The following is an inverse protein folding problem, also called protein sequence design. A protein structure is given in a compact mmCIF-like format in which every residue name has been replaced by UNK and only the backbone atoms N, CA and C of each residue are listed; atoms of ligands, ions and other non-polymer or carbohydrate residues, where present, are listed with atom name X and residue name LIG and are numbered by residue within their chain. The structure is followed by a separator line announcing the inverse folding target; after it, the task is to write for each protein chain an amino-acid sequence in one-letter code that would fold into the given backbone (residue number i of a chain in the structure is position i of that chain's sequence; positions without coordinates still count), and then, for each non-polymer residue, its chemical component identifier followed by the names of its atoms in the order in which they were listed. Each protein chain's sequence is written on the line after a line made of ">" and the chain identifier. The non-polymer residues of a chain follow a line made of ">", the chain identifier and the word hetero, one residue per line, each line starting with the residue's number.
data_IF_752870518728
#
_entry.id   IF_752870518728
#
_cell.length_a   1.000
_cell.length_b   1.000
_cell.length_c   1.000
_cell.angle_alpha   90.00
_cell.angle_beta   90.00
_cell.angle_gamma   90.00
#
_symmetry.space_group_name_H-M   'P 1'
#
loop_
_entity.id
_entity.type
_entity.pdbx_description
1 polymer ?
#
# COMPACT_ATOMS: atom_id res chain seq x y z
N UNK A 1 0.54 -8.58 34.61
CA UNK A 1 0.91 -7.48 34.75
C UNK A 1 2.01 -7.12 33.22
N UNK A 2 1.12 -6.77 32.47
CA UNK A 2 1.91 -6.13 31.06
C UNK A 2 2.67 -4.89 31.39
N UNK A 3 4.14 -5.20 31.11
CA UNK A 3 4.81 -4.22 31.51
C UNK A 3 4.62 -3.28 29.94
N UNK A 4 4.03 -1.89 30.39
CA UNK A 4 4.02 -1.13 29.38
C UNK A 4 4.96 -0.40 28.97
N UNK A 5 5.69 -0.66 28.20
CA UNK A 5 7.37 -0.52 27.07
C UNK A 5 7.21 0.63 26.60
N UNK A 6 7.84 1.55 26.34
CA UNK A 6 8.09 2.71 25.59
C UNK A 6 9.48 2.75 25.09
N UNK A 7 9.64 3.10 24.06
CA UNK A 7 11.10 4.09 23.56
C UNK A 7 10.80 5.36 23.09
N UNK A 8 11.38 5.81 23.80
CA UNK A 8 11.62 7.99 23.75
C UNK A 8 12.62 8.39 23.30
N UNK A 9 12.97 9.10 22.17
CA UNK A 9 13.80 9.89 21.67
C UNK A 9 13.28 11.20 21.32
N UNK A 10 14.34 11.84 20.81
CA UNK A 10 13.40 12.98 20.06
C UNK A 10 14.18 13.98 19.09
N UNK A 11 14.22 13.99 17.76
CA UNK A 11 14.73 14.50 16.74
C UNK A 11 15.31 16.05 16.72
N UNK A 12 15.96 16.18 15.69
CA UNK A 12 16.45 17.51 15.74
C UNK A 12 15.79 19.02 15.75
N UNK A 13 14.38 18.93 15.87
CA UNK A 13 12.97 19.69 15.24
C UNK A 13 12.82 20.00 16.74
N UNK A 14 12.65 19.26 17.74
CA UNK A 14 12.69 19.22 19.28
C UNK A 14 10.99 18.50 19.37
N UNK A 15 10.44 17.37 18.44
CA UNK A 15 10.02 16.36 18.50
C UNK A 15 10.19 15.25 19.52
N UNK A 16 9.93 15.08 20.01
CA UNK A 16 9.76 14.22 21.17
C UNK A 16 8.86 12.75 20.77
N UNK A 17 9.23 11.62 19.84
CA UNK A 17 8.64 10.48 19.48
C UNK A 17 8.92 9.64 20.85
N UNK A 18 7.76 8.81 21.08
CA UNK A 18 7.02 7.89 21.76
C UNK A 18 6.09 6.55 20.82
N UNK A 19 7.22 5.56 21.22
CA UNK A 19 6.42 4.21 20.63
C UNK A 19 5.92 3.52 21.56
N UNK A 20 4.67 2.78 21.51
CA UNK A 20 3.73 1.81 22.68
C UNK A 20 3.71 1.13 21.78
N UNK A 21 3.50 -0.49 22.61
CA UNK A 21 3.04 -1.73 22.36
C UNK A 21 1.88 -1.61 22.48
N UNK A 22 0.75 -1.45 21.13
CA UNK A 22 -0.70 -1.80 21.02
C UNK A 22 -1.84 -0.35 20.78
N UNK A 23 -0.49 0.96 20.95
CA UNK A 23 -1.91 2.21 20.81
C UNK A 23 -0.66 2.59 19.15
N UNK A 24 0.45 2.25 18.81
CA UNK A 24 0.89 3.41 17.85
C UNK A 24 1.83 4.58 18.27
N UNK A 25 2.07 5.35 17.09
CA UNK A 25 3.09 6.10 17.76
C UNK A 25 2.66 7.51 18.19
N UNK A 26 3.30 8.21 19.52
CA UNK A 26 2.67 9.34 19.50
C UNK A 26 3.98 10.58 19.51
N UNK A 27 3.56 11.77 19.02
CA UNK A 27 4.91 12.76 19.13
C UNK A 27 4.03 13.75 19.82
N UNK A 28 5.26 14.59 20.36
CA UNK A 28 4.85 15.87 21.60
C UNK A 28 5.57 16.68 20.82
N UNK A 29 5.32 18.15 20.18
CA UNK A 29 6.13 18.92 20.18
C UNK A 29 6.30 19.91 21.15
N UNK A 30 7.82 19.75 21.50
CA UNK A 30 8.33 20.37 22.93
C UNK A 30 8.12 21.81 23.11
N UNK A 31 8.08 22.71 21.83
CA UNK A 31 7.32 23.93 21.82
C UNK A 31 6.27 24.45 21.97
N UNK A 32 5.33 23.72 21.82
CA UNK A 32 3.84 24.20 21.28
C UNK A 32 2.93 23.22 22.04
N UNK A 33 4.17 22.45 22.90
CA UNK A 33 2.78 21.14 23.52
C UNK A 33 1.79 20.10 23.20
N UNK A 34 1.73 20.55 21.71
CA UNK A 34 1.00 19.78 20.70
C UNK A 34 1.36 18.29 20.68
N UNK A 35 0.31 17.36 20.89
CA UNK A 35 0.49 15.81 21.11
C UNK A 35 -0.17 15.65 19.32
N UNK A 36 0.25 14.48 18.75
CA UNK A 36 -0.41 13.90 18.02
C UNK A 36 -0.24 12.01 18.00
N UNK A 37 -1.35 11.44 17.72
CA UNK A 37 -1.50 9.85 17.80
C UNK A 37 -1.49 9.47 16.22
N UNK A 38 -0.85 8.58 16.15
CA UNK A 38 -0.52 7.91 14.61
C UNK A 38 -0.09 6.44 14.69
N UNK A 39 -1.87 5.87 14.48
CA UNK A 39 -1.88 4.25 14.13
C UNK A 39 -2.86 3.61 13.01
N UNK A 40 -2.30 2.82 12.84
CA UNK A 40 -3.29 1.81 11.82
C UNK A 40 -4.22 1.89 11.12
N UNK A 41 -5.09 3.06 12.26
CA UNK A 41 -6.54 3.55 11.88
C UNK A 41 -6.42 4.94 11.11
N UNK A 42 -5.20 5.37 11.56
CA UNK A 42 -5.41 6.95 10.89
C UNK A 42 -4.37 7.30 9.95
N UNK A 43 -3.44 6.44 9.65
CA UNK A 43 -2.19 7.05 9.29
C UNK A 43 -1.58 6.21 7.99
N UNK A 44 -2.00 4.26 7.98
CA UNK A 44 -1.44 3.64 7.53
C UNK A 44 0.06 3.02 8.22
N UNK A 45 0.24 3.07 9.41
CA UNK A 45 0.86 2.08 10.11
C UNK A 45 0.83 1.03 10.03
N UNK A 46 1.94 0.35 9.79
CA UNK A 46 2.01 -1.16 9.19
C UNK A 46 0.92 -1.76 10.51
N UNK A 47 1.36 -1.46 11.92
CA UNK A 47 0.81 -2.66 13.01
C UNK A 47 0.82 -1.32 13.82
N UNK A 48 0.12 -1.34 15.15
CA UNK A 48 0.24 -0.86 16.64
C UNK A 48 1.42 -1.02 17.19
N UNK A 49 1.78 -2.03 17.32
CA UNK A 49 3.40 -2.72 18.22
C UNK A 49 4.86 -2.00 17.53
N UNK A 50 4.79 -1.18 18.21
CA UNK A 50 6.19 -0.17 17.94
C UNK A 50 7.32 -1.03 18.92
N UNK A 51 8.83 -1.53 18.15
CA UNK A 51 9.40 -1.84 19.20
C UNK A 51 10.73 -1.00 19.43
N UNK A 52 11.45 -0.15 18.30
CA UNK A 52 12.29 0.65 18.59
C UNK A 52 11.83 1.88 17.24
N UNK A 53 12.31 2.96 17.68
CA UNK A 53 12.67 4.09 16.44
C UNK A 53 13.65 4.83 16.52
N UNK A 54 14.33 5.59 15.30
CA UNK A 54 15.46 6.24 15.22
C UNK A 54 14.74 7.17 14.26
N UNK A 55 15.01 8.92 14.37
CA UNK A 55 14.75 9.55 13.57
C UNK A 55 15.88 9.64 12.88
N UNK A 56 15.65 10.44 11.63
CA UNK A 56 16.75 10.27 10.43
C UNK A 56 17.18 11.60 10.52
N UNK A 57 18.85 12.18 9.62
CA UNK A 57 19.16 13.42 9.68
C UNK A 57 17.94 14.34 8.97
N UNK A 58 16.78 13.87 7.95
CA UNK A 58 15.99 14.34 7.19
C UNK A 58 14.91 15.22 8.09
N UNK A 59 14.88 14.50 9.49
CA UNK A 59 13.13 14.57 10.10
C UNK A 59 12.13 13.53 10.12
N UNK A 60 12.93 12.38 9.32
CA UNK A 60 12.16 11.36 9.14
C UNK A 60 12.08 10.49 10.51
N UNK A 61 11.44 9.11 10.27
CA UNK A 61 11.19 8.52 11.70
C UNK A 61 10.89 7.16 10.91
N UNK A 62 12.18 6.45 11.55
CA UNK A 62 12.21 4.86 10.79
C UNK A 62 11.62 4.19 12.11
N UNK A 63 11.22 3.11 11.95
CA UNK A 63 10.01 2.42 13.44
C UNK A 63 10.61 1.07 12.61
N UNK A 64 10.42 0.18 13.49
CA UNK A 64 10.80 -1.56 13.80
C UNK A 64 10.28 -1.86 14.49
N UNK A 65 8.91 -2.85 13.56
CA UNK A 65 7.97 -3.47 14.54
C UNK A 65 7.93 -5.00 14.28
N UNK A 66 7.02 -5.63 14.70
CA UNK A 66 6.67 -7.23 14.36
C UNK A 66 6.90 -8.04 12.69
N UNK A 67 6.13 -6.62 11.95
CA UNK A 67 5.88 -6.92 10.58
C UNK A 67 6.68 -6.20 9.48
N UNK A 68 8.09 -5.86 9.69
CA UNK A 68 8.65 -5.13 9.06
C UNK A 68 9.44 -3.66 9.62
N UNK A 69 9.77 -2.83 8.53
CA UNK A 69 10.04 -1.58 9.08
C UNK A 69 9.15 -0.37 8.24
N UNK A 70 8.41 0.69 9.17
CA UNK A 70 8.13 1.60 8.89
C UNK A 70 8.68 2.79 9.14
N UNK A 71 8.54 3.76 7.37
CA UNK A 71 9.31 5.14 7.13
C UNK A 71 8.21 6.40 7.58
N UNK A 72 7.66 6.73 8.61
CA UNK A 72 7.30 7.96 8.60
C UNK A 72 7.95 9.56 8.57
N UNK A 73 7.14 9.90 7.47
CA UNK A 73 7.77 11.41 6.76
C UNK A 73 6.08 12.22 7.80
N UNK A 74 6.63 12.88 8.55
CA UNK A 74 5.82 13.88 9.41
C UNK A 74 5.45 14.72 8.93
N UNK A 75 6.17 16.17 8.08
CA UNK A 75 5.44 16.69 7.05
C UNK A 75 4.33 16.58 6.03
N UNK A 76 4.56 15.08 5.36
CA UNK A 76 3.07 14.50 4.99
C UNK A 76 2.02 13.68 5.26
N UNK A 77 2.41 13.50 6.63
CA UNK A 77 1.65 12.36 7.57
C UNK A 77 1.30 11.06 7.01
N UNK A 78 2.23 10.27 6.56
CA UNK A 78 2.48 9.56 5.35
C UNK A 78 3.43 8.45 6.45
N UNK A 79 2.75 7.22 6.35
CA UNK A 79 4.15 5.90 6.37
C UNK A 79 4.24 5.54 5.25
N UNK A 80 5.37 4.98 4.88
CA UNK A 80 5.48 4.00 3.75
C UNK A 80 6.08 2.68 5.09
N UNK A 81 5.51 1.66 4.30
CA UNK A 81 6.61 0.37 4.65
C UNK A 81 7.15 -0.36 4.12
N UNK A 82 7.76 -1.72 4.70
CA UNK A 82 8.79 -2.04 4.10
C UNK A 82 8.68 -3.63 4.86
N UNK A 83 8.31 -4.87 4.42
CA UNK A 83 7.76 -5.78 5.06
C UNK A 83 8.98 -7.05 4.14
N UNK A 84 8.63 -8.18 4.63
CA UNK A 84 9.71 -9.33 3.86
C UNK A 84 8.78 -9.51 2.11
N UNK A 85 7.74 -9.10 1.91
CA UNK A 85 7.16 -9.68 0.70
C UNK A 85 8.17 -8.55 0.05
N UNK A 86 8.39 -7.50 0.34
CA UNK A 86 8.87 -6.12 -0.52
C UNK A 86 10.24 -6.25 -0.36
N UNK A 87 10.92 -7.33 0.14
CA UNK A 87 12.51 -7.80 -0.59
C UNK A 87 13.22 -7.38 1.91
N UNK A 88 12.71 -6.86 2.50
CA UNK A 88 13.18 -6.83 3.68
C UNK A 88 13.74 -8.08 4.04
N UNK A 89 14.80 -8.40 4.40
CA UNK A 89 16.01 -9.84 4.57
C UNK A 89 15.22 -10.25 6.27
N UNK A 90 14.64 -9.02 6.93
CA UNK A 90 14.27 -9.36 8.26
C UNK A 90 12.66 -8.78 8.87
N UNK A 91 12.31 -9.47 9.43
CA UNK A 91 10.86 -8.97 10.54
C UNK A 91 11.40 -9.30 11.84
N UNK A 92 9.63 -8.95 12.24
CA UNK A 92 10.28 -9.09 14.25
C UNK A 92 11.39 -8.37 14.49
N UNK A 93 11.51 -7.08 14.57
CA UNK A 93 12.60 -6.05 15.36
C UNK A 93 12.26 -6.31 16.43
N UNK A 94 13.51 -6.10 17.73
CA UNK A 94 13.53 -6.27 18.56
C UNK A 94 13.48 -4.95 19.57
N UNK A 95 12.58 -4.69 20.35
CA UNK A 95 12.61 -3.90 21.55
C UNK A 95 13.85 -3.05 22.14
N UNK A 96 13.77 -2.17 21.63
CA UNK A 96 15.00 -0.95 21.94
C UNK A 96 16.27 -1.50 21.37
N UNK A 97 15.66 -1.78 20.14
CA UNK A 97 16.83 -2.40 19.45
C UNK A 97 17.56 -2.04 18.05
N UNK A 98 17.54 -0.39 18.04
CA UNK A 98 17.88 0.44 17.62
C UNK A 98 18.86 1.46 17.69
N UNK A 99 19.74 1.70 16.96
CA UNK A 99 20.99 2.85 16.82
C UNK A 99 20.90 3.52 15.95
N UNK A 100 21.07 4.89 15.94
CA UNK A 100 21.94 5.68 15.11
C UNK A 100 23.60 5.32 15.39
N UNK A 101 24.83 4.85 14.26
CA UNK A 101 26.30 5.38 14.63
C UNK A 101 26.48 6.85 14.24
N UNK A 102 27.79 7.22 14.77
CA UNK A 102 28.32 8.43 14.30
C UNK A 102 28.60 8.70 12.80
N UNK A 103 28.95 7.44 12.51
CA UNK A 103 29.22 7.56 10.77
C UNK A 103 28.04 7.53 9.67
N UNK A 104 26.55 7.31 10.45
CA UNK A 104 25.56 7.74 9.84
C UNK A 104 24.42 6.49 8.86
N UNK A 105 24.95 5.49 9.78
CA UNK A 105 24.25 4.25 9.44
C UNK A 105 23.35 4.11 10.56
N UNK A 106 22.49 3.63 10.40
CA UNK A 106 21.01 2.92 11.11
C UNK A 106 20.85 1.11 11.56
N UNK A 107 20.81 1.03 12.67
CA UNK A 107 20.91 -0.34 12.77
C UNK A 107 19.85 -0.74 13.28
N UNK A 108 19.29 -1.90 13.02
CA UNK A 108 18.23 -2.08 13.46
C UNK A 108 18.07 -3.86 14.11
N UNK A 109 18.29 -4.19 15.14
CA UNK A 109 18.05 -5.78 15.68
C UNK A 109 17.02 -5.75 15.55
N UNK A 110 16.86 -7.26 15.03
CA UNK A 110 15.49 -8.39 14.93
C UNK A 110 16.16 -9.83 15.40
N UNK A 111 15.27 -10.98 15.40
CA UNK A 111 15.26 -12.28 15.55
C UNK A 111 16.03 -12.67 14.43
N UNK A 112 15.83 -12.28 13.19
CA UNK A 112 16.81 -12.54 12.08
C UNK A 112 18.31 -12.11 12.16
N UNK A 113 18.74 -11.20 12.73
CA UNK A 113 19.75 -11.11 12.66
C UNK A 113 19.39 -8.91 12.68
N UNK A 114 20.41 -8.52 11.59
CA UNK A 114 20.53 -6.73 12.01
C UNK A 114 20.28 -6.22 10.79
N UNK A 115 19.18 -5.18 9.98
CA UNK A 115 19.11 -4.76 9.04
C UNK A 115 20.05 -3.18 9.64
N UNK A 116 21.17 -3.00 8.51
CA UNK A 116 21.67 -1.93 8.20
C UNK A 116 21.56 -1.28 7.54
N UNK A 117 20.58 0.56 8.09
CA UNK A 117 20.73 1.56 6.66
C UNK A 117 21.49 2.92 6.34
N UNK A 118 21.23 3.30 5.46
CA UNK A 118 21.63 4.89 5.83
C UNK A 118 21.16 5.46 6.19
N UNK A 119 21.98 6.76 6.80
CA UNK A 119 20.35 8.10 7.41
C UNK A 119 19.81 8.48 6.03
N UNK A 120 20.48 8.28 4.97
CA UNK A 120 19.64 9.31 4.18
C UNK A 120 18.71 8.11 3.14
N UNK A 121 18.38 7.03 3.54
CA UNK A 121 17.52 5.93 3.07
C UNK A 121 16.25 6.49 2.38
N UNK A 122 15.99 6.23 1.12
CA UNK A 122 14.66 6.30 0.83
C UNK A 122 13.67 5.17 0.87
N UNK A 123 13.12 4.79 1.86
CA UNK A 123 12.44 3.26 1.63
C UNK A 123 11.84 3.32 0.15
N UNK A 124 11.54 1.40 -0.39
CA UNK A 124 10.94 1.57 -1.83
C UNK A 124 9.38 2.46 -2.01
N UNK A 125 9.77 3.36 -2.63
CA UNK A 125 8.40 4.11 -3.07
C UNK A 125 7.09 2.65 -3.30
N UNK A 126 6.28 2.93 -2.94
CA UNK A 126 5.02 1.56 -3.41
C UNK A 126 5.00 2.38 -4.63
N UNK A 127 5.27 1.61 -5.80
CA UNK A 127 5.21 1.48 -7.12
C UNK A 127 3.48 1.83 -7.40
N UNK A 128 3.06 2.65 -8.27
CA UNK A 128 1.98 3.13 -8.86
C UNK A 128 2.18 1.79 -9.63
N UNK A 129 1.43 0.82 -10.00
CA UNK A 129 1.23 -0.39 -10.54
C UNK A 129 0.48 -0.28 -12.09
N UNK A 130 1.26 0.20 -12.76
CA UNK A 130 0.11 -0.23 -14.33
C UNK A 130 -0.88 -1.43 -14.14
N UNK A 131 -2.31 -0.46 -14.48
CA UNK A 131 -2.74 -1.79 -14.61
C UNK A 131 -3.28 -1.97 -15.95
N UNK A 132 -2.96 -3.71 -16.41
CA UNK A 132 -3.26 -3.59 -18.02
C UNK A 132 -4.89 -4.42 -18.14
N UNK A 133 -5.59 -4.12 -18.68
CA UNK A 133 -6.92 -5.09 -19.32
C UNK A 133 -6.77 -5.93 -20.43
N UNK A 134 -7.01 -7.25 -20.40
CA UNK A 134 -6.76 -8.20 -21.58
C UNK A 134 -8.24 -8.96 -21.65
N UNK A 135 -8.18 -9.78 -22.72
CA UNK A 135 -9.04 -11.13 -22.71
C UNK A 135 -10.64 -10.12 -22.38
N UNK A 136 -11.26 -9.09 -23.37
CA UNK A 136 -12.01 -9.05 -23.55
C UNK A 136 -12.86 -9.64 -23.89
N UNK A 137 -14.20 -10.34 -23.38
CA UNK A 137 -15.13 -11.49 -23.78
C UNK A 137 -17.08 -11.27 -24.13
N UNK A 138 -17.25 -10.87 -24.97
CA UNK A 138 -18.64 -10.58 -24.78
C UNK A 138 -19.54 -11.86 -25.54
N UNK A 139 -20.66 -11.75 -24.99
CA UNK A 139 -21.48 -13.04 -24.71
C UNK A 139 -20.70 -14.45 -24.85
N UNK A 140 -19.46 -14.26 -23.82
CA UNK A 140 -18.95 -15.22 -23.82
C UNK A 140 -17.54 -16.15 -24.65
N UNK A 141 -18.08 -14.97 -25.97
CA UNK A 141 -16.66 -14.91 -27.66
C UNK A 141 -15.61 -13.88 -26.66
N UNK A 142 -14.32 -14.02 -27.24
CA UNK A 142 -13.34 -12.87 -27.38
C UNK A 142 -13.84 -11.92 -28.14
N UNK A 143 -13.21 -10.92 -27.93
CA UNK A 143 -13.16 -9.83 -29.26
C UNK A 143 -11.93 -8.86 -29.03
N UNK A 144 -11.45 -9.30 -30.55
CA UNK A 144 -10.61 -8.47 -30.63
C UNK A 144 -10.58 -6.96 -31.86
N UNK A 145 -9.62 -6.15 -31.03
CA UNK A 145 -10.00 -4.73 -32.37
C UNK A 145 -10.08 -5.28 -34.04
N UNK A 146 -10.91 -4.25 -34.50
CA UNK A 146 -10.94 -4.06 -35.71
C UNK A 146 -11.83 -5.74 -36.62
N UNK A 147 -11.94 -6.52 -35.72
CA UNK A 147 -12.87 -8.04 -35.96
C UNK A 147 -14.02 -7.05 -36.67
N UNK A 148 -14.79 -7.63 -37.67
CA UNK A 148 -16.14 -7.81 -38.05
C UNK A 148 -16.99 -8.17 -36.83
N UNK A 149 -18.04 -6.85 -36.44
CA UNK A 149 -18.99 -7.07 -35.26
C UNK A 149 -18.06 -6.56 -33.81
N UNK A 150 -16.55 -6.50 -33.79
CA UNK A 150 -15.97 -6.11 -32.56
C UNK A 150 -16.60 -4.64 -32.63
N UNK A 151 -17.36 -4.49 -30.98
CA UNK A 151 -16.99 -3.12 -30.45
C UNK A 151 -15.64 -2.19 -30.44
N UNK A 152 -14.37 -3.53 -30.38
CA UNK A 152 -13.09 -2.46 -30.25
C UNK A 152 -12.79 -2.39 -31.62
N UNK A 153 -12.49 -0.58 -31.73
CA UNK A 153 -11.63 -0.18 -32.42
C UNK A 153 -10.10 -0.17 -32.72
N UNK A 154 -9.55 -0.20 -31.33
CA UNK A 154 -8.11 -0.01 -31.08
C UNK A 154 -8.07 -1.19 -29.46
N UNK A 155 -6.89 -1.13 -29.13
CA UNK A 155 -6.82 -1.97 -28.61
C UNK A 155 -7.11 -1.59 -26.98
N UNK A 156 -7.35 -2.48 -26.47
CA UNK A 156 -8.13 -2.52 -24.99
C UNK A 156 -8.07 -1.21 -24.10
N UNK A 157 -6.64 -1.34 -24.02
CA UNK A 157 -6.18 -0.74 -23.16
C UNK A 157 -5.87 1.07 -23.43
N UNK A 158 -6.31 0.98 -24.98
CA UNK A 158 -6.20 2.65 -25.40
C UNK A 158 -7.86 3.21 -25.37
N UNK A 159 -8.53 2.54 -25.13
CA UNK A 159 -10.31 2.50 -25.49
C UNK A 159 -10.86 2.88 -24.04
N UNK A 160 -11.49 4.04 -23.85
CA UNK A 160 -12.05 4.43 -22.76
C UNK A 160 -12.88 4.48 -22.86
N UNK A 161 -14.09 3.96 -23.90
CA UNK A 161 -15.44 3.73 -24.04
C UNK A 161 -15.72 2.45 -24.67
N UNK A 162 -16.42 1.55 -24.51
CA UNK A 162 -17.12 0.50 -25.14
C UNK A 162 -18.79 0.75 -25.61
N UNK A 163 -19.11 0.57 -26.56
CA UNK A 163 -20.50 0.81 -26.93
C UNK A 163 -20.79 -0.74 -27.36
N UNK A 164 -22.00 -1.37 -27.24
CA UNK A 164 -22.51 -2.85 -26.88
C UNK A 164 -24.15 -2.79 -27.34
N UNK A 165 -24.10 -3.64 -28.36
CA UNK A 165 -25.48 -3.58 -28.55
C UNK A 165 -26.44 -4.60 -27.84
N UNK A 166 -27.66 -4.53 -27.85
CA UNK A 166 -29.03 -4.21 -26.57
C UNK A 166 -28.72 -5.86 -26.06
N UNK A 167 -27.99 -6.95 -26.95
CA UNK A 167 -28.09 -8.27 -26.79
C UNK A 167 -26.67 -8.39 -26.19
N UNK A 168 -25.68 -7.83 -26.11
CA UNK A 168 -24.54 -7.95 -26.42
C UNK A 168 -24.42 -7.63 -24.06
N UNK A 169 -25.12 -7.88 -23.59
CA UNK A 169 -25.43 -7.71 -22.32
C UNK A 169 -24.64 -8.18 -20.82
N UNK A 170 -24.02 -9.14 -21.60
CA UNK A 170 -22.87 -9.92 -20.70
C UNK A 170 -21.44 -10.11 -20.97
N UNK A 171 -20.60 -9.20 -20.86
CA UNK A 171 -19.22 -8.95 -21.05
C UNK A 171 -18.24 -9.96 -19.67
N UNK A 172 -17.00 -9.97 -19.97
CA UNK A 172 -16.10 -9.87 -18.93
C UNK A 172 -14.62 -9.70 -19.47
N UNK A 173 -13.58 -9.12 -18.49
CA UNK A 173 -12.54 -9.18 -19.10
C UNK A 173 -11.52 -9.19 -17.56
N UNK A 174 -9.68 -9.29 -17.73
CA UNK A 174 -9.30 -9.68 -16.99
C UNK A 174 -8.43 -8.24 -16.74
N UNK A 175 -7.84 -7.89 -15.50
CA UNK A 175 -7.35 -7.26 -15.02
C UNK A 175 -5.51 -7.43 -14.78
N UNK A 176 -4.74 -7.01 -15.24
CA UNK A 176 -3.25 -7.60 -14.97
C UNK A 176 -2.90 -6.24 -14.21
N UNK A 177 -1.88 -6.39 -13.25
CA UNK A 177 -1.07 -5.14 -12.06
C UNK A 177 -0.13 -5.98 -12.93
N UNK A 178 0.88 -4.97 -13.63
CA UNK A 178 2.41 -4.87 -13.59
C UNK A 178 3.20 -4.02 -12.46
N UNK A 179 3.51 -5.55 -11.47
CA UNK A 179 4.50 -5.47 -10.51
C UNK A 179 5.41 -5.44 -10.14
N UNK A 180 6.98 -5.51 -10.88
CA UNK A 180 8.04 -5.70 -11.01
C UNK A 180 8.28 -6.42 -9.52
N UNK A 181 8.26 -5.51 -8.37
CA UNK A 181 9.23 -5.39 -7.14
C UNK A 181 8.20 -6.54 -6.29
N UNK A 182 6.82 -6.98 -6.48
CA UNK A 182 5.94 -8.10 -5.78
C UNK A 182 5.26 -8.48 -6.27
N UNK A 183 5.29 -9.90 -7.38
CA UNK A 183 4.17 -10.08 -7.82
C UNK A 183 3.15 -11.00 -7.42
N UNK A 184 3.84 -11.42 -5.78
CA UNK A 184 3.01 -12.60 -5.44
C UNK A 184 1.75 -11.98 -4.58
N UNK A 185 1.18 -10.74 -4.51
CA UNK A 185 0.48 -10.19 -3.70
C UNK A 185 -0.60 -9.14 -4.03
N UNK A 186 -1.19 -9.69 -5.51
CA UNK A 186 -1.33 -8.34 -5.84
C UNK A 186 -3.14 -9.13 -5.44
N UNK A 187 -3.90 -7.97 -4.82
CA UNK A 187 -5.27 -7.98 -4.60
C UNK A 187 -6.30 -6.77 -5.59
N UNK A 188 -6.93 -7.32 -6.60
CA UNK A 188 -8.08 -6.65 -6.88
C UNK A 188 -9.34 -6.39 -6.91
N UNK A 189 -9.94 -5.20 -6.43
CA UNK A 189 -11.03 -4.89 -6.27
C UNK A 189 -11.78 -3.50 -7.28
N UNK A 190 -12.93 -4.24 -7.80
CA UNK A 190 -13.74 -3.17 -8.54
C UNK A 190 -15.28 -3.01 -8.66
N UNK A 191 -15.28 -1.97 -9.04
CA UNK A 191 -16.99 -1.43 -9.04
C UNK A 191 -17.21 -1.37 -10.44
N UNK A 192 -18.90 -1.41 -10.82
CA UNK A 192 -19.38 -0.89 -11.45
C UNK A 192 -20.44 0.00 -11.82
N UNK A 193 -19.86 1.41 -11.81
CA UNK A 193 -21.05 2.33 -11.03
C UNK A 193 -22.13 2.90 -12.45
N UNK A 194 -23.65 2.76 -11.85
CA UNK A 194 -24.52 2.54 -12.40
C UNK A 194 -25.54 1.15 -12.39
N UNK A 195 -24.29 0.20 -12.00
CA UNK A 195 -24.65 -1.17 -11.62
C UNK A 195 -24.96 -1.57 -9.77
N UNK A 196 -24.02 -1.19 -9.71
CA UNK A 196 -23.90 -1.51 -7.99
C UNK A 196 -22.62 -0.35 -7.59
N UNK A 197 -22.94 0.58 -7.10
CA UNK A 197 -21.93 1.73 -6.36
C UNK A 197 -20.95 0.86 -5.23
N UNK A 198 -20.53 -0.14 -5.15
CA UNK A 198 -19.75 -0.63 -3.63
C UNK A 198 -18.92 -1.32 -4.52
N UNK A 199 -17.64 -1.29 -3.75
CA UNK A 199 -16.57 -1.99 -4.21
C UNK A 199 -16.46 -3.52 -3.99
N UNK A 200 -16.29 -4.31 -4.85
CA UNK A 200 -16.19 -5.89 -4.71
C UNK A 200 -15.21 -5.98 -3.10
N UNK A 201 -14.99 -7.04 -2.53
CA UNK A 201 -14.08 -7.61 -1.71
C UNK A 201 -12.72 -7.25 -2.46
N UNK A 202 -11.41 -7.02 -2.08
CA UNK A 202 -10.35 -7.33 -2.59
C UNK A 202 -9.51 -8.55 -2.27
N UNK A 203 -9.54 -9.02 -3.75
CA UNK A 203 -9.25 -10.91 -3.77
C UNK A 203 -7.83 -10.84 -4.72
N UNK A 204 -7.47 -12.12 -5.14
CA UNK A 204 -6.54 -12.27 -6.04
C UNK A 204 -7.18 -12.54 -7.46
N UNK A 205 -8.39 -12.94 -7.62
CA UNK A 205 -8.86 -12.88 -8.58
C UNK A 205 -8.87 -11.65 -9.39
N UNK A 206 -8.58 -11.98 -10.92
CA UNK A 206 -8.28 -10.44 -11.81
C UNK A 206 -9.27 -10.50 -12.91
N UNK A 207 -10.38 -11.37 -12.67
CA UNK A 207 -11.53 -11.54 -13.34
C UNK A 207 -12.91 -11.07 -13.42
N UNK A 208 -12.68 -9.86 -13.85
CA UNK A 208 -14.18 -8.89 -13.52
C UNK A 208 -15.42 -9.53 -14.43
N UNK A 209 -16.46 -9.87 -14.20
CA UNK A 209 -17.41 -10.54 -15.17
C UNK A 209 -19.03 -10.02 -14.48
N UNK A 210 -19.61 -9.44 -15.57
CA UNK A 210 -21.30 -8.72 -15.53
C UNK A 210 -21.68 -9.22 -16.30
N UNK A 211 -22.97 -9.82 -15.66
CA UNK A 211 -24.34 -10.68 -16.44
C UNK A 211 -26.13 -9.69 -16.55
N UNK A 212 -26.11 -10.13 -18.08
CA UNK A 212 -27.31 -9.35 -17.87
C UNK A 212 -27.72 -8.52 -17.68
N UNK A 213 -26.72 -6.96 -18.11
CA UNK A 213 -26.67 -5.86 -17.77
C UNK A 213 -27.89 -5.25 -18.36
N UNK A 214 -28.63 -4.47 -17.60
CA UNK A 214 -29.38 -3.68 -18.48
C UNK A 214 -29.03 -2.35 -19.71
N UNK A 215 -30.04 -2.22 -20.46
CA UNK A 215 -29.45 -0.69 -21.24
C UNK A 215 -29.31 0.82 -19.91
N UNK A 216 -28.15 0.91 -20.50
CA UNK A 216 -27.59 2.36 -19.46
C UNK A 216 -26.03 2.70 -19.80
N UNK A 217 -25.82 3.11 -19.36
CA UNK A 217 -24.68 3.66 -19.14
C UNK A 217 -23.82 3.38 -17.30
N UNK A 218 -22.38 2.84 -18.10
CA UNK A 218 -21.76 2.13 -16.96
C UNK A 218 -20.30 2.57 -16.75
N UNK A 219 -19.91 3.08 -15.75
CA UNK A 219 -18.42 3.37 -15.48
C UNK A 219 -17.55 2.31 -14.79
N UNK A 220 -17.01 1.41 -15.22
CA UNK A 220 -16.16 0.13 -14.42
C UNK A 220 -14.94 1.05 -13.62
N UNK A 221 -14.91 0.73 -12.32
CA UNK A 221 -13.41 1.25 -12.15
C UNK A 221 -12.87 0.04 -11.28
N UNK A 222 -11.31 0.49 -10.94
CA UNK A 222 -10.45 -1.08 -10.21
C UNK A 222 -9.41 -0.55 -9.83
N UNK A 223 -9.18 -1.12 -8.67
CA UNK A 223 -8.09 -0.61 -8.10
C UNK A 223 -7.26 -2.12 -7.06
#
# INVERSE_FOLDING_TARGET
>A
MDEERYHIVHDSRGIIWISTYGNGLFSINNKTNETKLYNTDNCGLITNNIYSLIPTANGDVIIGTENGLSLFEPDKEVFTNWTKEQGLTASNFNQNAAVKTNSGYLIFGSNDGAIILSDSIKLPRQFTSHMIFDNLSIMYKTVHPNEPGSPLKKNLNETHEIELDYDQNTFSMNVTSINYDNPSNIYYSWKLEGFFDKWTEASENNSIKYTNLSPGQYNLRVR
#
